data_IF_050907407928
#
_entry.id   IF_050907407928
#
_cell.length_a   1.000
_cell.length_b   1.000
_cell.length_c   1.000
_cell.angle_alpha   90.00
_cell.angle_beta   90.00
_cell.angle_gamma   90.00
#
_symmetry.space_group_name_H-M   'P 1'
#
loop_
_entity.id
_entity.type
_entity.pdbx_description
1 polymer ?
#
# COMPACT_ATOMS: atom_id res chain seq x y z
N UNK A 1 -2.05 6.79 -7.09
CA UNK A 1 -2.28 5.72 -8.17
C UNK A 1 -2.13 6.65 -9.38
N UNK A 2 -3.39 7.51 -9.58
CA UNK A 2 -3.81 8.31 -10.64
C UNK A 2 -2.68 9.17 -11.02
N UNK A 3 -2.07 9.89 -9.83
CA UNK A 3 -0.44 11.02 -10.48
C UNK A 3 0.53 10.44 -10.92
N UNK A 4 0.44 9.09 -10.54
CA UNK A 4 1.37 8.00 -10.89
C UNK A 4 1.47 7.51 -12.54
N UNK A 5 0.20 7.45 -12.74
CA UNK A 5 0.22 7.00 -14.19
C UNK A 5 0.14 7.80 -15.05
N UNK A 6 -0.27 9.49 -14.73
CA UNK A 6 -0.41 10.39 -15.26
C UNK A 6 1.15 11.20 -15.39
N UNK A 7 1.88 11.06 -14.63
CA UNK A 7 3.09 11.41 -14.46
C UNK A 7 3.95 10.37 -15.10
N UNK A 8 4.04 9.45 -14.75
CA UNK A 8 4.89 8.48 -16.04
C UNK A 8 4.50 8.77 -17.41
N UNK A 9 3.28 8.80 -18.05
CA UNK A 9 2.75 8.86 -19.50
C UNK A 9 3.23 10.58 -19.32
N UNK A 10 3.70 11.79 -19.01
CA UNK A 10 3.82 12.60 -19.31
C UNK A 10 5.26 12.54 -19.54
N UNK A 11 6.17 11.94 -18.53
CA UNK A 11 8.12 11.77 -18.73
C UNK A 11 8.09 10.93 -19.87
N UNK A 12 7.38 10.14 -20.35
CA UNK A 12 7.35 8.97 -21.37
C UNK A 12 7.11 9.75 -22.87
N UNK A 13 6.68 11.03 -22.64
CA UNK A 13 6.43 11.92 -24.00
C UNK A 13 5.12 11.19 -24.58
N UNK A 14 4.04 10.39 -23.48
CA UNK A 14 3.00 10.12 -24.67
C UNK A 14 1.82 10.89 -24.77
N UNK A 15 0.95 10.95 -25.86
CA UNK A 15 -0.19 11.51 -25.87
C UNK A 15 -1.28 10.12 -24.70
N UNK A 16 -2.36 10.89 -24.49
CA UNK A 16 -3.74 9.32 -24.03
C UNK A 16 -3.65 8.79 -24.61
N UNK A 17 -3.98 9.53 -26.07
CA UNK A 17 -4.32 8.47 -27.54
C UNK A 17 -3.17 7.53 -27.74
N UNK A 18 -1.70 7.91 -27.61
CA UNK A 18 -0.77 6.26 -28.02
C UNK A 18 -0.80 5.47 -26.84
N UNK A 19 -1.00 6.23 -25.73
CA UNK A 19 -0.90 5.08 -24.50
C UNK A 19 -2.00 4.37 -24.25
N UNK A 20 -3.06 4.77 -24.93
CA UNK A 20 -4.49 3.99 -25.30
C UNK A 20 -4.19 2.74 -26.49
N UNK A 21 -3.78 3.27 -27.52
CA UNK A 21 -3.25 2.24 -28.27
C UNK A 21 -2.37 1.55 -28.43
N UNK A 22 -1.15 2.05 -27.38
CA UNK A 22 -0.29 0.67 -27.07
C UNK A 22 -0.59 -0.18 -25.83
N UNK A 23 -1.35 0.35 -25.48
CA UNK A 23 -2.22 -0.90 -23.84
C UNK A 23 -3.71 -1.10 -24.38
N UNK A 24 -3.90 -1.51 -25.59
CA UNK A 24 -5.15 -1.71 -26.31
C UNK A 24 -6.09 -1.31 -25.33
N UNK A 25 -6.23 -0.10 -24.66
CA UNK A 25 -7.49 0.19 -23.95
C UNK A 25 -7.68 1.52 -24.80
N UNK A 26 -9.22 1.65 -24.08
CA UNK A 26 -10.00 2.65 -24.58
C UNK A 26 -9.10 3.92 -24.01
N UNK A 27 -9.43 5.03 -24.84
CA UNK A 27 -8.51 6.27 -24.60
C UNK A 27 -9.19 7.06 -23.63
N UNK A 28 -10.86 7.04 -23.54
CA UNK A 28 -11.36 7.80 -22.07
C UNK A 28 -11.50 7.05 -20.85
N UNK A 29 -11.21 5.38 -21.25
CA UNK A 29 -10.60 4.56 -20.24
C UNK A 29 -9.11 5.14 -19.17
N UNK A 30 -8.74 5.43 -20.10
CA UNK A 30 -6.65 5.71 -19.57
C UNK A 30 -7.29 7.54 -19.09
N UNK A 31 -7.80 8.20 -19.69
CA UNK A 31 -8.04 9.44 -19.06
C UNK A 31 -8.87 9.11 -17.64
N UNK A 32 -10.14 8.07 -17.39
CA UNK A 32 -11.01 7.81 -16.32
C UNK A 32 -9.66 7.29 -15.57
N UNK A 33 -8.58 7.04 -15.99
CA UNK A 33 -7.59 6.26 -14.98
C UNK A 33 -6.92 6.94 -14.16
N UNK A 34 -6.36 8.19 -15.54
CA UNK A 34 -5.23 9.32 -14.69
C UNK A 34 -6.02 10.64 -13.96
N UNK A 35 -7.54 10.29 -14.01
CA UNK A 35 -8.47 11.45 -13.43
C UNK A 35 -8.80 10.71 -12.24
N UNK A 36 -8.82 9.48 -11.90
CA UNK A 36 -8.82 8.34 -10.36
C UNK A 36 -10.55 8.51 -10.48
N UNK A 37 -11.63 8.79 -11.88
CA UNK A 37 -13.04 8.19 -11.62
C UNK A 37 -13.01 6.88 -12.18
N UNK A 38 -12.27 6.26 -12.15
CA UNK A 38 -12.31 4.48 -12.78
C UNK A 38 -10.97 3.66 -11.85
N UNK A 39 -11.28 2.44 -11.31
CA UNK A 39 -9.58 1.99 -11.27
C UNK A 39 -9.79 0.82 -12.14
N UNK A 40 -8.75 0.61 -12.86
CA UNK A 40 -7.80 -0.48 -13.59
C UNK A 40 -8.15 -1.51 -13.49
N UNK A 41 -8.04 -2.47 -13.96
CA UNK A 41 -7.93 -4.50 -13.33
C UNK A 41 -6.60 -3.82 -13.16
N UNK A 42 -6.37 -4.92 -12.90
CA UNK A 42 -4.53 -5.97 -12.45
C UNK A 42 -4.18 -5.98 -13.80
N UNK A 43 -4.56 -6.50 -14.81
CA UNK A 43 -4.16 -7.06 -16.10
C UNK A 43 -3.76 -5.34 -16.64
N UNK A 44 -4.86 -3.96 -16.62
CA UNK A 44 -4.57 -3.37 -17.25
C UNK A 44 -3.16 -2.09 -16.51
N UNK A 45 -3.35 -2.39 -14.83
CA UNK A 45 -2.41 -1.76 -14.27
C UNK A 45 -0.67 -2.36 -15.26
N UNK A 46 -0.80 -3.61 -14.93
CA UNK A 46 0.96 -4.50 -15.67
C UNK A 46 0.71 -4.04 -16.77
N UNK A 47 -0.03 -3.82 -17.42
CA UNK A 47 0.30 -3.74 -19.25
C UNK A 47 0.59 -2.01 -18.92
N UNK A 48 -0.42 -1.43 -18.36
CA UNK A 48 0.46 0.12 -17.87
C UNK A 48 1.53 0.20 -17.25
N UNK A 49 2.08 -0.22 -16.35
CA UNK A 49 3.40 -0.46 -15.89
C UNK A 49 4.59 -0.69 -16.86
N UNK A 50 4.44 -1.73 -17.64
CA UNK A 50 5.59 -2.61 -18.96
C UNK A 50 5.21 -1.33 -19.88
N UNK A 51 4.47 -0.42 -19.98
CA UNK A 51 4.55 0.37 -21.26
C UNK A 51 5.18 1.71 -20.65
N UNK A 52 4.94 2.33 -19.40
CA UNK A 52 5.59 3.43 -18.31
C UNK A 52 6.80 3.24 -18.19
N UNK A 53 6.97 1.79 -18.44
CA UNK A 53 8.40 1.37 -17.69
C UNK A 53 8.58 2.19 -16.11
N UNK A 54 7.17 1.77 -15.27
CA UNK A 54 7.40 1.65 -13.98
C UNK A 54 7.35 0.80 -13.12
N UNK A 55 8.14 0.59 -12.15
CA UNK A 55 8.00 -0.42 -10.90
C UNK A 55 6.84 -0.83 -10.66
N UNK A 56 6.48 -2.49 -10.68
CA UNK A 56 5.01 -2.74 -10.98
C UNK A 56 4.89 -2.37 -9.13
N UNK A 57 5.66 -2.71 -8.08
CA UNK A 57 5.43 -3.32 -6.83
C UNK A 57 5.22 -1.62 -6.15
N UNK A 58 5.87 -0.64 -6.50
CA UNK A 58 4.75 0.41 -5.68
C UNK A 58 3.46 1.12 -6.35
N UNK A 59 3.01 1.03 -8.25
CA UNK A 59 2.14 0.78 -8.39
C UNK A 59 0.89 -0.30 -7.82
N UNK A 60 1.33 -1.20 -7.66
CA UNK A 60 0.37 -2.31 -7.10
C UNK A 60 -0.22 -2.06 -6.11
N UNK A 61 0.87 -1.66 -4.81
CA UNK A 61 0.45 -0.75 -4.02
C UNK A 61 -0.59 0.02 -3.80
N UNK A 62 -0.40 1.37 -4.50
CA UNK A 62 -1.36 1.97 -4.89
C UNK A 62 -2.23 1.93 -5.33
N UNK A 63 -2.42 1.12 -5.94
CA UNK A 63 -3.65 0.17 -6.93
C UNK A 63 -4.82 -0.27 -5.83
N UNK A 64 -3.82 -0.80 -4.75
CA UNK A 64 -4.73 -2.05 -4.03
C UNK A 64 -5.32 -0.99 -2.97
N UNK A 65 -4.19 0.27 -2.35
CA UNK A 65 -4.87 1.55 -1.34
C UNK A 65 -6.12 1.91 -2.13
N UNK A 66 -6.54 2.73 -3.33
CA UNK A 66 -7.75 2.56 -3.98
C UNK A 66 -8.49 1.84 -3.70
N UNK A 67 -8.24 0.56 -3.78
CA UNK A 67 -9.00 -0.26 -4.47
C UNK A 67 -9.82 -1.10 -2.89
N UNK A 68 -9.11 -0.70 -1.72
CA UNK A 68 -9.62 -1.09 -0.55
C UNK A 68 -10.21 -0.02 -0.12
N UNK A 69 -9.92 1.01 -0.24
CA UNK A 69 -10.52 2.78 0.25
C UNK A 69 -11.88 2.63 -0.78
N UNK A 70 -12.43 2.01 -1.90
CA UNK A 70 -13.36 2.15 -2.26
C UNK A 70 -14.12 1.02 -1.79
N UNK A 71 -13.84 -0.24 -1.65
CA UNK A 71 -14.74 -1.86 -1.10
C UNK A 71 -14.92 -1.71 0.28
N UNK A 72 -14.43 -0.81 0.80
CA UNK A 72 -14.38 -1.03 2.77
C UNK A 72 -14.24 -0.05 3.09
N UNK A 73 -15.40 0.39 4.23
CA UNK A 73 -15.65 1.50 4.84
C UNK A 73 -14.56 1.38 6.24
N UNK A 74 -13.47 2.02 5.96
CA UNK A 74 -12.40 1.74 7.20
C UNK A 74 -12.75 2.44 8.50
N UNK A 75 -13.80 1.72 8.59
CA UNK A 75 -14.46 1.88 10.14
C UNK A 75 -13.41 0.91 11.41
N UNK A 76 -14.25 1.37 12.63
CA UNK A 76 -13.04 0.92 13.79
C UNK A 76 -13.27 -0.78 13.11
N UNK A 77 -14.62 -1.39 13.09
CA UNK A 77 -14.96 -3.26 13.00
C UNK A 77 -13.95 -3.67 11.81
N UNK A 78 -14.22 -2.83 10.77
CA UNK A 78 -13.38 -3.35 9.57
C UNK A 78 -11.35 -2.98 9.97
N UNK A 79 -11.33 -2.44 10.25
CA UNK A 79 -9.71 -2.38 10.76
C UNK A 79 -9.79 -3.06 12.14
N UNK A 80 -10.19 -4.01 13.15
CA UNK A 80 -10.29 -5.11 14.17
C UNK A 80 -10.46 -5.95 13.01
N UNK A 81 -11.61 -6.49 12.13
CA UNK A 81 -11.33 -7.23 11.26
C UNK A 81 -9.83 -8.35 10.71
N UNK A 82 -9.78 -6.77 10.21
CA UNK A 82 -8.04 -6.92 9.18
C UNK A 82 -7.01 -7.07 10.22
N UNK A 83 -7.19 -6.74 10.70
CA UNK A 83 -6.15 -7.23 11.85
C UNK A 83 -6.05 -8.18 12.54
N UNK A 84 -7.31 -9.04 12.92
CA UNK A 84 -7.59 -10.17 13.27
C UNK A 84 -7.29 -11.38 12.17
N UNK A 85 -7.49 -10.66 10.95
CA UNK A 85 -7.09 -11.81 9.64
C UNK A 85 -5.41 -11.63 9.56
N UNK A 86 -4.30 -10.33 10.02
CA UNK A 86 -3.26 -10.75 9.99
C UNK A 86 -2.33 -11.59 10.30
N UNK A 87 -3.29 -11.67 11.87
CA UNK A 87 -2.54 -12.23 13.53
C UNK A 87 -2.84 -13.78 12.90
N UNK A 88 -3.97 -14.10 12.30
CA UNK A 88 -4.29 -15.79 12.05
C UNK A 88 -3.15 -15.82 10.97
N UNK A 89 -2.66 -15.09 9.84
CA UNK A 89 -1.72 -15.46 9.15
C UNK A 89 -0.51 -15.21 9.67
N UNK A 90 -0.11 -15.47 10.61
CA UNK A 90 1.24 -14.82 11.36
C UNK A 90 1.88 -13.22 10.77
N UNK A 91 0.94 -12.73 10.19
CA UNK A 91 1.87 -11.35 9.48
C UNK A 91 1.41 -10.59 10.77
N UNK A 92 2.65 -9.78 11.43
CA UNK A 92 3.20 -9.15 12.50
C UNK A 92 2.89 -7.61 11.89
N UNK A 93 1.40 -6.87 12.28
CA UNK A 93 1.59 -5.58 12.01
C UNK A 93 1.74 -4.62 12.81
N UNK A 94 2.90 -3.98 12.75
CA UNK A 94 3.44 -3.68 14.09
C UNK A 94 4.43 -2.29 14.01
N UNK A 95 4.32 -0.54 14.30
CA UNK A 95 4.92 -0.33 14.59
C UNK A 95 6.26 -0.89 15.76
N UNK A 96 7.09 -1.61 14.76
CA UNK A 96 7.84 -2.68 15.09
C UNK A 96 9.32 -2.01 15.72
N UNK A 97 9.55 -0.62 15.85
CA UNK A 97 10.38 0.13 17.10
C UNK A 97 9.77 0.31 18.16
N UNK A 98 8.35 1.00 18.49
CA UNK A 98 7.96 1.26 19.42
C UNK A 98 7.52 0.70 20.52
N UNK A 99 7.00 -0.81 19.58
CA UNK A 99 6.58 -1.91 20.57
C UNK A 99 7.96 -2.55 20.97
N UNK A 100 9.51 -2.41 20.20
CA UNK A 100 10.07 -3.19 20.61
C UNK A 100 11.33 -2.41 21.35
N UNK A 101 11.27 -0.94 21.72
CA UNK A 101 11.69 -0.26 22.59
C UNK A 101 11.13 -0.07 23.96
N UNK A 102 9.13 -0.20 23.85
CA UNK A 102 8.88 -0.84 25.01
C UNK A 102 9.23 -2.24 25.79
N UNK A 103 9.51 -2.93 24.79
CA UNK A 103 9.90 -4.38 25.21
C UNK A 103 11.02 -4.51 25.67
N UNK A 104 11.68 -3.66 25.03
CA UNK A 104 13.02 -3.53 25.92
C UNK A 104 13.27 -2.61 27.42
N UNK A 105 12.93 -1.63 27.45
CA UNK A 105 12.32 -0.93 28.59
C UNK A 105 11.94 -1.98 30.13
N UNK A 106 10.72 -2.89 29.86
CA UNK A 106 9.85 -3.63 30.66
C UNK A 106 11.37 -4.86 31.63
N UNK A 107 12.23 -5.06 30.16
CA UNK A 107 12.96 -6.36 30.40
C UNK A 107 14.18 -5.42 31.44
N UNK A 108 14.42 -4.21 30.77
CA UNK A 108 15.49 -3.74 31.47
C UNK A 108 14.97 -3.16 33.29
N UNK A 109 13.71 -2.98 33.27
CA UNK A 109 12.89 -2.66 34.66
C UNK A 109 13.19 -4.10 35.48
N UNK A 110 12.33 -5.25 34.97
CA UNK A 110 12.59 -6.71 35.39
C UNK A 110 14.06 -7.25 36.31
N UNK A 111 15.27 -6.67 35.42
CA UNK A 111 16.47 -6.29 35.96
C UNK A 111 16.93 -6.18 37.08
N UNK A 112 16.65 -4.68 37.15
CA UNK A 112 16.78 -3.59 38.27
C UNK A 112 15.45 -3.87 39.04
N UNK A 113 14.91 -4.38 39.14
CA UNK A 113 13.65 -4.98 40.35
C UNK A 113 14.62 -6.00 41.05
N UNK A 114 14.80 -6.93 40.16
CA UNK A 114 15.72 -8.37 40.95
C UNK A 114 17.32 -7.72 41.50
N UNK A 115 18.00 -7.21 41.31
CA UNK A 115 18.84 -6.50 41.38
C UNK A 115 18.83 -5.50 43.29
N UNK A 116 17.40 -4.66 43.00
CA UNK A 116 17.00 -4.08 43.95
C UNK A 116 16.78 -5.35 45.50
N UNK A 117 16.27 -6.37 44.75
CA UNK A 117 15.51 -7.29 45.83
C UNK A 117 16.65 -8.07 46.22
N UNK A 118 17.58 -8.13 45.44
CA UNK A 118 19.19 -9.33 45.59
C UNK A 118 20.01 -8.19 46.85
N UNK A 119 19.53 -6.69 46.92
CA UNK A 119 20.38 -5.69 47.89
C UNK A 119 19.22 -5.31 49.39
N UNK A 120 18.71 -6.20 49.14
CA UNK A 120 17.68 -6.24 51.09
C UNK A 120 18.05 -7.80 51.49
#
# INVERSE_FOLDING_TARGET
MKEILKQARIEKGLSTRKLAEQAKIDQALISKFENGFRIPTKKQIQTLAQILEIDIKPLLVAWYKVKLDHNFDLNPFAIQAITEILQEKGIEVGNSSKEKEITSILDELEVLKQKLTNLR
#
